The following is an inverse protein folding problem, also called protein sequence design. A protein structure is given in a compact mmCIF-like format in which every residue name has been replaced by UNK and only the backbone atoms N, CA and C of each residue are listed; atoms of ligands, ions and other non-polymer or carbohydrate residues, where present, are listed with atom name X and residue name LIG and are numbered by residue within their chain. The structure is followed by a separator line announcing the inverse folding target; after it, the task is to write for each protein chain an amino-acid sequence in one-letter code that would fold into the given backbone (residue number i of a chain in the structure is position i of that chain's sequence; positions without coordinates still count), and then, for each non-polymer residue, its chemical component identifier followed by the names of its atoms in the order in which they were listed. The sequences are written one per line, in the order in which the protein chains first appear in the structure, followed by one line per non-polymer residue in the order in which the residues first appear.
data_IF_062331065382
#
_entry.id   IF_062331065382
#
_cell.length_a   1.000
_cell.length_b   1.000
_cell.length_c   1.000
_cell.angle_alpha   90.00
_cell.angle_beta   90.00
_cell.angle_gamma   90.00
#
_symmetry.space_group_name_H-M   'P 1'
#
loop_
_entity.id
_entity.type
_entity.pdbx_description
1 polymer ?
#
# COMPACT_ATOMS: atom_id res chain seq x y z
N UNK A 1 -7.55 -19.07 1.09
CA UNK A 1 -8.47 -19.56 1.31
C UNK A 1 -9.03 -20.80 0.10
N UNK A 2 -8.59 -21.92 0.16
CA UNK A 2 -9.02 -22.66 -0.63
C UNK A 2 -10.50 -22.65 -1.05
N UNK A 3 -11.16 -22.78 -2.62
CA UNK A 3 -12.66 -23.33 -2.53
C UNK A 3 -12.40 -24.69 -3.52
N UNK A 4 -12.53 -25.63 -3.18
CA UNK A 4 -13.20 -27.22 -3.67
C UNK A 4 -14.31 -26.70 -4.84
N UNK A 5 -13.83 -27.45 -6.16
CA UNK A 5 -15.23 -27.40 -6.59
C UNK A 5 -15.18 -28.94 -7.31
N UNK A 6 -16.18 -29.73 -7.16
CA UNK A 6 -16.35 -30.88 -7.41
C UNK A 6 -17.42 -30.98 -8.92
N UNK A 7 -16.70 -31.52 -9.98
CA UNK A 7 -17.71 -31.80 -11.13
C UNK A 7 -17.51 -33.60 -10.98
N UNK A 8 -18.80 -33.98 -10.99
CA UNK A 8 -19.64 -35.57 -11.62
C UNK A 8 -19.69 -35.54 -12.65
N UNK A 9 -18.39 -36.60 -13.57
CA UNK A 9 -19.05 -36.58 -14.56
C UNK A 9 -19.46 -38.15 -14.66
N UNK A 10 -20.44 -38.38 -14.88
CA UNK A 10 -20.92 -40.28 -15.02
C UNK A 10 -21.01 -40.25 -16.75
N UNK A 11 -19.89 -41.28 -16.50
CA UNK A 11 -20.17 -42.57 -17.52
C UNK A 11 -20.28 -43.74 -17.27
N UNK A 12 -21.52 -44.57 -17.50
CA UNK A 12 -21.88 -45.91 -17.15
C UNK A 12 -20.94 -46.74 -16.56
N UNK A 13 -21.53 -46.76 -14.84
CA UNK A 13 -20.88 -47.86 -14.27
C UNK A 13 -19.84 -47.56 -12.92
N UNK A 14 -18.72 -47.17 -13.68
CA UNK A 14 -17.54 -46.89 -12.22
C UNK A 14 -17.60 -45.22 -11.86
N UNK A 15 -17.65 -44.77 -10.83
CA UNK A 15 -17.85 -43.54 -10.28
C UNK A 15 -16.40 -42.97 -9.95
N UNK A 16 -15.54 -42.47 -10.58
CA UNK A 16 -14.05 -42.18 -11.11
C UNK A 16 -14.28 -40.46 -10.07
N UNK A 17 -14.05 -40.07 -9.16
CA UNK A 17 -13.51 -38.40 -8.63
C UNK A 17 -12.44 -38.06 -8.95
N UNK A 18 -12.38 -37.11 -10.70
CA UNK A 18 -11.31 -36.53 -10.81
C UNK A 18 -11.33 -35.51 -9.95
N UNK A 19 -10.24 -35.24 -8.76
CA UNK A 19 -10.21 -33.84 -8.05
C UNK A 19 -9.40 -32.95 -8.98
N UNK A 20 -9.88 -32.17 -9.37
CA UNK A 20 -9.25 -30.50 -10.46
C UNK A 20 -8.57 -29.48 -9.55
N UNK A 21 -7.55 -29.90 -9.06
CA UNK A 21 -7.18 -28.53 -8.58
C UNK A 21 -7.12 -27.18 -9.17
N UNK A 22 -8.09 -26.81 -9.70
CA UNK A 22 -7.97 -25.16 -10.41
C UNK A 22 -7.59 -24.15 -9.28
N UNK A 23 -6.52 -23.76 -9.00
CA UNK A 23 -5.96 -22.71 -8.63
C UNK A 23 -6.51 -21.51 -9.48
N UNK A 24 -7.87 -20.70 -8.98
CA UNK A 24 -8.12 -19.92 -9.42
C UNK A 24 -8.45 -18.66 -8.20
N UNK A 25 -7.27 -18.36 -7.79
CA UNK A 25 -7.15 -17.20 -7.17
C UNK A 25 -5.50 -16.22 -8.37
N UNK A 26 -6.25 -15.74 -9.41
CA UNK A 26 -5.45 -14.63 -9.94
C UNK A 26 -5.33 -13.36 -8.79
N UNK A 27 -4.42 -13.67 -7.79
CA UNK A 27 -4.22 -12.03 -7.61
C UNK A 27 -3.70 -10.96 -8.65
N UNK A 28 -4.71 -10.53 -8.86
CA UNK A 28 -4.18 -8.97 -9.96
C UNK A 28 -3.88 -8.20 -9.38
N UNK A 29 -2.22 -8.24 -9.01
CA UNK A 29 -0.99 -7.89 -8.53
C UNK A 29 -1.16 -6.59 -8.95
N UNK A 30 -1.08 -5.67 -7.74
CA UNK A 30 -0.58 -4.71 -7.13
C UNK A 30 0.71 -4.92 -6.09
N UNK A 31 1.85 -4.67 -6.81
CA UNK A 31 2.91 -5.27 -6.05
C UNK A 31 4.36 -3.69 -5.94
N UNK A 32 4.40 -3.19 -5.35
CA UNK A 32 5.67 -2.09 -4.81
C UNK A 32 7.10 -2.09 -5.69
N UNK A 33 7.55 -1.05 -5.49
CA UNK A 33 8.92 -1.43 -7.04
C UNK A 33 10.12 -1.40 -6.07
N UNK A 34 10.33 -1.85 -4.64
CA UNK A 34 11.59 -2.25 -3.96
C UNK A 34 11.41 -3.93 -3.23
N UNK A 35 11.93 -4.55 -3.14
CA UNK A 35 11.99 -6.29 -3.10
C UNK A 35 10.86 -6.21 -2.70
N UNK A 36 10.02 -7.54 -2.97
CA UNK A 36 8.89 -8.29 -2.54
C UNK A 36 9.38 -9.17 -1.04
N UNK A 37 10.40 -8.82 -0.18
CA UNK A 37 10.54 -9.45 1.15
C UNK A 37 9.46 -8.48 1.63
N UNK A 38 8.53 -8.66 2.20
CA UNK A 38 7.32 -8.40 3.33
C UNK A 38 8.17 -7.70 4.22
N UNK A 39 9.21 -8.10 4.82
CA UNK A 39 9.79 -7.29 6.02
C UNK A 39 10.96 -6.06 5.75
N UNK A 40 10.56 -5.85 4.37
CA UNK A 40 11.52 -4.20 4.20
C UNK A 40 10.62 -2.89 4.42
N UNK A 41 11.32 -2.06 4.82
CA UNK A 41 10.75 -0.89 5.89
C UNK A 41 11.55 0.23 4.54
N UNK A 42 10.53 1.06 4.27
CA UNK A 42 10.70 1.91 3.18
C UNK A 42 11.28 3.63 4.46
N UNK A 43 12.44 4.37 3.54
CA UNK A 43 12.20 5.72 4.37
C UNK A 43 11.89 7.16 3.56
N UNK A 44 11.18 7.38 4.40
CA UNK A 44 10.55 9.08 3.60
C UNK A 44 11.71 9.93 4.58
N UNK A 45 11.75 11.14 4.05
CA UNK A 45 12.97 12.20 4.94
C UNK A 45 12.26 13.75 4.77
N UNK A 46 11.55 14.70 5.71
CA UNK A 46 11.09 15.50 5.51
C UNK A 46 12.33 16.39 5.71
N UNK A 47 11.78 17.05 4.29
CA UNK A 47 13.29 18.58 3.96
C UNK A 47 12.80 19.49 4.49
N UNK A 48 12.52 19.95 5.39
CA UNK A 48 11.49 20.97 6.33
C UNK A 48 11.88 22.50 5.48
N UNK A 49 13.34 22.07 4.93
CA UNK A 49 13.59 23.87 4.50
C UNK A 49 13.53 23.87 3.06
N UNK A 50 12.90 23.08 2.41
CA UNK A 50 12.27 22.67 1.34
C UNK A 50 10.96 22.89 1.24
N UNK A 51 10.44 22.05 2.39
CA UNK A 51 9.33 21.83 2.66
C UNK A 51 8.11 20.79 1.33
N UNK A 52 9.67 19.52 1.79
CA UNK A 52 9.54 18.55 0.89
C UNK A 52 9.44 17.43 1.46
N UNK A 53 8.36 16.19 1.27
CA UNK A 53 9.11 15.11 1.57
C UNK A 53 9.84 13.73 0.46
N UNK A 54 10.96 13.77 0.84
CA UNK A 54 11.59 12.86 -0.81
C UNK A 54 11.16 11.53 0.01
N UNK A 55 10.82 10.31 -0.84
CA UNK A 55 11.21 8.80 -0.08
C UNK A 55 11.96 8.19 -1.84
N UNK A 56 13.03 8.15 -0.64
CA UNK A 56 13.70 7.22 -1.84
C UNK A 56 13.82 5.65 -1.46
N UNK A 57 13.69 4.86 -2.18
CA UNK A 57 13.02 4.70 -4.01
C UNK A 57 11.28 5.39 -3.91
N UNK A 58 11.00 6.52 -5.09
CA UNK A 58 10.02 7.31 -5.12
C UNK A 58 9.00 6.03 -4.72
N UNK A 59 7.73 5.86 -4.76
CA UNK A 59 6.58 5.92 -4.42
C UNK A 59 6.00 5.17 -5.61
N UNK A 60 6.48 3.86 -6.42
CA UNK A 60 5.27 3.23 -7.19
C UNK A 60 5.00 2.06 -7.06
N UNK A 61 3.49 2.03 -7.87
CA UNK A 61 2.84 0.55 -8.04
C UNK A 61 3.30 -0.08 -9.31
N UNK A 62 3.69 -1.43 -9.17
CA UNK A 62 3.47 -1.91 -10.61
C UNK A 62 1.78 -2.38 -10.56
N UNK A 63 1.11 -2.04 -11.49
CA UNK A 63 0.15 -2.09 -11.64
C UNK A 63 0.13 -3.64 -13.11
N UNK A 64 -1.43 -4.22 -12.57
CA UNK A 64 -1.75 -5.32 -13.98
C UNK A 64 -2.17 -4.18 -15.08
N UNK A 65 -2.20 -4.60 -16.47
CA UNK A 65 -2.57 -4.33 -17.70
C UNK A 65 -3.56 -3.37 -17.84
N UNK A 66 -4.96 -3.72 -16.46
CA UNK A 66 -5.61 -3.19 -16.66
C UNK A 66 -6.27 -2.03 -15.21
N UNK A 67 -5.31 -1.83 -14.53
CA UNK A 67 -5.72 -1.73 -13.15
C UNK A 67 -5.30 -0.22 -12.86
N UNK A 68 -5.62 0.60 -12.45
CA UNK A 68 -5.04 2.27 -12.12
C UNK A 68 -4.97 2.09 -10.41
N UNK A 69 -3.79 2.92 -10.55
CA UNK A 69 -3.57 3.59 -8.75
C UNK A 69 -4.84 4.46 -8.31
N UNK A 70 -5.85 4.01 -7.48
CA UNK A 70 -6.83 5.31 -7.37
C UNK A 70 -6.59 6.18 -5.89
N UNK A 71 -5.67 5.52 -5.07
CA UNK A 71 -5.39 5.91 -4.02
C UNK A 71 -4.68 5.01 -3.23
N UNK A 72 -3.62 6.30 -2.65
CA UNK A 72 -2.48 5.43 -1.65
C UNK A 72 -2.99 6.29 -0.06
N UNK A 73 -3.01 4.84 0.37
CA UNK A 73 -3.43 5.14 2.00
C UNK A 73 -2.03 5.20 3.11
N UNK A 74 -2.06 5.90 4.06
CA UNK A 74 -1.48 6.07 5.11
C UNK A 74 -2.00 5.53 6.27
N UNK A 75 -1.49 4.77 6.97
CA UNK A 75 -2.12 3.88 7.91
C UNK A 75 -1.75 3.62 9.15
N UNK A 76 -1.84 4.43 10.76
CA UNK A 76 -1.62 4.88 11.95
C UNK A 76 -0.92 3.00 12.10
N UNK A 77 0.60 3.25 13.01
CA UNK A 77 1.21 2.05 14.03
C UNK A 77 0.19 2.01 15.03
N UNK A 78 0.88 1.00 15.82
CA UNK A 78 0.51 0.59 17.31
C UNK A 78 0.61 1.43 18.37
N UNK A 79 2.33 2.23 17.71
CA UNK A 79 2.15 3.42 18.22
C UNK A 79 2.36 4.79 17.96
N UNK A 80 1.81 5.17 16.65
CA UNK A 80 2.10 6.42 15.95
C UNK A 80 0.62 6.62 15.20
N UNK A 81 0.35 7.66 15.39
CA UNK A 81 -0.81 8.40 14.62
C UNK A 81 -0.50 8.60 13.39
N UNK A 82 -1.01 8.85 12.09
CA UNK A 82 -0.84 9.36 11.05
C UNK A 82 -0.42 11.18 11.04
N UNK A 83 0.18 11.95 10.73
CA UNK A 83 0.92 13.10 11.33
C UNK A 83 -0.49 13.88 10.54
N UNK A 84 -0.98 15.21 11.07
CA UNK A 84 -2.17 15.69 10.12
C UNK A 84 -1.61 16.54 9.40
N UNK A 85 -0.09 16.93 9.12
CA UNK A 85 0.83 17.57 7.94
C UNK A 85 1.06 16.62 7.11
N UNK A 86 0.71 15.11 7.09
CA UNK A 86 1.43 14.35 5.88
C UNK A 86 0.04 13.82 5.67
N UNK A 87 0.14 13.77 3.70
CA UNK A 87 -0.84 12.99 3.13
C UNK A 87 -0.78 12.29 2.07
N UNK A 88 -0.95 11.77 1.23
CA UNK A 88 -0.87 11.18 -0.01
C UNK A 88 -1.38 11.72 -1.58
N UNK A 89 -0.74 11.52 -2.41
CA UNK A 89 -1.30 12.41 -3.66
C UNK A 89 -0.64 11.14 -4.31
N UNK A 90 -1.61 10.66 -5.65
CA UNK A 90 -1.83 10.18 -7.08
C UNK A 90 -0.78 10.79 -7.89
N UNK A 91 0.04 11.28 -8.52
CA UNK A 91 0.74 11.69 -8.99
C UNK A 91 0.61 11.33 -10.54
N UNK A 92 0.35 9.96 -10.75
CA UNK A 92 -0.10 9.28 -11.98
C UNK A 92 -0.26 8.02 -11.60
N UNK A 93 -2.22 7.95 -11.69
CA UNK A 93 -2.75 6.75 -11.66
C UNK A 93 -2.49 5.25 -12.94
N UNK A 94 -2.28 6.31 -14.13
CA UNK A 94 -2.11 4.86 -14.45
C UNK A 94 -0.74 4.20 -14.40
N UNK A 95 0.49 4.87 -14.88
CA UNK A 95 1.81 4.23 -14.05
C UNK A 95 1.88 4.68 -12.64
N UNK A 96 0.83 4.26 -12.14
CA UNK A 96 0.91 4.23 -10.57
C UNK A 96 2.21 4.74 -9.56
N UNK A 97 1.82 5.89 -9.96
CA UNK A 97 2.86 6.95 -9.42
C UNK A 97 2.26 7.29 -7.91
N UNK A 98 3.11 7.88 -6.75
CA UNK A 98 2.31 8.48 -5.74
C UNK A 98 3.24 9.00 -5.29
N UNK A 99 3.23 10.45 -4.53
CA UNK A 99 4.26 11.21 -3.69
C UNK A 99 3.34 11.38 -2.10
N UNK A 100 4.46 11.62 -1.43
CA UNK A 100 4.19 12.44 0.21
C UNK A 100 3.93 14.04 -0.03
N UNK A 101 2.90 14.45 0.38
CA UNK A 101 2.90 16.00 0.56
C UNK A 101 2.53 16.15 2.09
N UNK A 102 3.51 16.96 2.35
CA UNK A 102 3.60 18.04 3.52
C UNK A 102 2.77 18.99 3.73
N UNK A 103 1.63 19.08 4.52
CA UNK A 103 0.80 20.09 4.77
C UNK A 103 1.63 21.53 5.57
N UNK A 104 2.73 22.30 4.83
CA UNK A 104 3.31 23.13 5.71
C UNK A 104 2.32 24.29 7.15
N UNK A 105 1.09 24.62 6.82
CA UNK A 105 0.05 24.80 7.71
C UNK A 105 0.05 24.22 8.99
N UNK A 106 -0.17 22.65 8.65
CA UNK A 106 -0.84 21.93 9.59
C UNK A 106 0.81 20.97 10.79
N UNK A 107 1.52 21.77 9.88
CA UNK A 107 3.01 21.43 10.68
C UNK A 107 3.22 21.99 11.37
N UNK A 108 3.13 23.39 10.92
CA UNK A 108 3.05 24.98 11.83
C UNK A 108 1.92 24.65 13.05
N UNK A 109 0.91 24.17 12.98
CA UNK A 109 0.07 24.28 14.26
C UNK A 109 0.60 23.00 14.60
N UNK A 110 0.76 22.09 14.46
CA UNK A 110 1.35 21.08 15.28
C UNK A 110 2.07 21.29 16.08
N UNK A 111 3.56 21.84 15.68
CA UNK A 111 4.19 22.52 16.32
C UNK A 111 3.72 23.26 16.99
N UNK A 112 3.27 24.61 17.32
CA UNK A 112 2.64 25.56 18.26
C UNK A 112 1.91 24.70 19.42
N UNK A 113 1.27 23.28 19.31
CA UNK A 113 0.70 23.09 19.97
C UNK A 113 1.85 22.09 21.54
N UNK A 114 3.02 21.73 20.83
CA UNK A 114 4.05 21.03 21.39
C UNK A 114 3.41 19.70 21.32
N UNK A 115 2.76 19.27 20.15
CA UNK A 115 2.87 17.64 19.96
C UNK A 115 3.58 16.73 19.05
N UNK A 116 5.16 17.56 19.08
CA UNK A 116 6.63 16.84 18.67
C UNK A 116 7.24 17.23 20.04
N UNK A 117 7.64 16.15 20.76
CA UNK A 117 8.84 16.26 21.66
C UNK A 117 10.38 16.32 21.32
N UNK A 118 11.02 17.25 21.52
CA UNK A 118 12.31 17.35 21.13
C UNK A 118 13.14 15.87 20.83
N UNK A 119 13.32 15.78 19.17
CA UNK A 119 13.99 14.56 19.11
C UNK A 119 13.18 13.51 18.49
N UNK A 120 11.84 13.58 18.40
CA UNK A 120 10.59 13.21 17.71
C UNK A 120 10.57 13.11 16.30
N UNK A 121 11.77 13.02 15.47
CA UNK A 121 11.80 13.20 14.05
C UNK A 121 11.18 11.73 13.12
N UNK A 122 11.03 11.30 14.11
CA UNK A 122 10.71 9.67 13.28
C UNK A 122 8.94 9.34 13.15
N UNK A 123 8.54 9.25 12.45
CA UNK A 123 7.23 8.66 12.29
C UNK A 123 6.75 6.96 11.73
N UNK A 124 6.91 6.22 11.82
CA UNK A 124 6.51 4.98 11.93
C UNK A 124 5.09 4.42 11.20
N UNK A 125 4.71 4.38 9.85
CA UNK A 125 3.40 4.63 9.43
C UNK A 125 3.29 3.31 8.86
N UNK A 126 2.20 2.60 8.32
CA UNK A 126 2.21 2.29 7.10
C UNK A 126 1.28 2.78 6.00
N UNK A 127 1.95 2.00 4.79
CA UNK A 127 0.92 2.37 3.25
C UNK A 127 0.56 1.50 3.07
N UNK A 128 -0.90 1.59 2.24
CA UNK A 128 -1.39 0.78 1.24
C UNK A 128 -1.80 1.57 -0.07
N UNK A 129 -1.73 0.83 -1.02
CA UNK A 129 -2.07 1.04 -2.54
C UNK A 129 -3.86 0.51 -2.90
N UNK A 130 -4.40 1.33 -3.45
CA UNK A 130 -5.91 0.98 -3.94
C UNK A 130 -5.95 1.19 -4.86
N UNK A 131 -6.29 -0.43 -6.06
CA UNK A 131 -6.81 -0.15 -6.94
C UNK A 131 -8.45 0.52 -7.42
N UNK A 132 -8.37 1.36 -8.61
CA UNK A 132 -9.84 1.57 -8.81
C UNK A 132 -10.83 0.88 -9.83
N UNK A 133 -10.07 -0.63 -9.98
CA UNK A 133 -10.87 -1.71 -10.01
C UNK A 133 -12.31 -2.44 -9.62
N UNK A 134 -13.11 -2.74 -9.74
CA UNK A 134 -14.21 -3.26 -9.24
C UNK A 134 -13.99 -4.81 -9.20
N UNK A 135 -14.37 -5.30 -7.89
CA UNK A 135 -14.10 -5.36 -6.68
C UNK A 135 -12.74 -4.47 -6.46
N UNK A 136 -12.62 -3.59 -5.86
CA UNK A 136 -10.86 -2.47 -5.29
C UNK A 136 -10.92 -3.64 -4.95
N UNK A 137 -9.43 -3.27 -5.29
CA UNK A 137 -8.14 -4.52 -4.46
C UNK A 137 -7.12 -3.54 -3.84
N UNK A 138 -7.00 -3.71 -2.78
CA UNK A 138 -5.72 -3.22 -1.70
C UNK A 138 -4.23 -4.42 -1.86
N UNK A 139 -3.54 -3.66 -1.96
CA UNK A 139 -2.23 -4.07 -1.04
C UNK A 139 -2.35 -4.65 0.32
N UNK A 140 -0.95 -5.59 0.87
CA UNK A 140 -0.78 -5.62 1.87
C UNK A 140 0.09 -3.98 2.46
N UNK A 141 -0.34 -4.03 3.66
CA UNK A 141 0.23 -2.72 4.60
C UNK A 141 1.85 -3.06 4.37
N UNK A 142 2.89 -1.72 3.95
CA UNK A 142 4.02 -2.01 3.67
C UNK A 142 4.55 -0.73 5.28
N UNK A 143 5.40 -1.08 5.92
CA UNK A 143 6.01 -0.34 6.79
C UNK A 143 6.93 1.38 6.24
N UNK A 144 6.31 2.21 6.56
CA UNK A 144 7.27 3.66 6.13
C UNK A 144 7.97 4.48 7.37
N UNK A 145 9.07 4.51 7.22
CA UNK A 145 9.85 5.41 8.30
C UNK A 145 9.97 7.07 7.72
N UNK A 146 9.24 7.58 8.33
CA UNK A 146 9.24 8.75 7.81
C UNK A 146 10.21 9.63 9.01
N UNK A 147 11.59 10.23 8.50
CA UNK A 147 12.55 11.18 9.14
C UNK A 147 12.92 12.27 9.16
#
# INVERSE_FOLDING_TARGET
MLVQYIIVLGILGNWFSIEFYIPVLTESQITWNFDSDPGSIFHGYIIEKSQEIFVYPPLHVKLASTSKLCHLHLLPTATHAVPSFIFTEVSDAESGRAKLVLNESALYDDRLRGNFPPGSGVFHLKVVGEDCNHPHHRTKPWALNLL
#
